data_IF_321387595705
#
_entry.id   IF_321387595705
#
_cell.length_a   1.000
_cell.length_b   1.000
_cell.length_c   1.000
_cell.angle_alpha   90.00
_cell.angle_beta   90.00
_cell.angle_gamma   90.00
#
_symmetry.space_group_name_H-M   'P 1'
#
loop_
_entity.id
_entity.type
_entity.pdbx_description
1 polymer ?
#
# COMPACT_ATOMS: atom_id res chain seq x y z
N UNK A 1 -13.42 28.21 21.48
CA UNK A 1 -12.11 28.17 21.59
C UNK A 1 -11.34 27.14 20.52
N UNK A 2 -10.37 27.74 19.85
CA UNK A 2 -9.47 26.90 18.86
C UNK A 2 -9.17 26.18 19.75
N UNK A 3 -9.00 24.46 19.81
CA UNK A 3 -8.67 23.53 19.85
C UNK A 3 -6.84 23.72 19.47
N UNK A 4 -6.11 23.88 20.48
CA UNK A 4 -4.55 23.46 19.70
C UNK A 4 -4.22 21.96 19.30
N UNK A 5 -4.27 22.38 17.65
CA UNK A 5 -3.90 20.82 17.24
C UNK A 5 -2.34 20.54 17.62
N UNK A 6 -2.37 19.88 18.58
CA UNK A 6 -0.71 19.49 18.93
C UNK A 6 -0.81 18.08 18.22
N UNK A 7 0.16 17.70 16.91
CA UNK A 7 0.52 16.35 16.40
C UNK A 7 1.19 15.58 17.55
N UNK A 8 0.76 14.06 17.88
CA UNK A 8 1.34 13.14 19.11
C UNK A 8 1.87 12.07 17.85
N UNK A 9 2.49 11.19 18.61
CA UNK A 9 3.24 10.18 18.09
C UNK A 9 3.76 9.16 19.04
N UNK A 10 3.77 8.04 19.40
CA UNK A 10 4.07 6.64 19.98
C UNK A 10 4.64 5.51 19.20
N UNK A 11 5.57 5.48 19.84
CA UNK A 11 6.86 4.27 19.02
C UNK A 11 6.66 3.15 19.90
N UNK A 12 6.05 1.53 20.22
CA UNK A 12 6.87 0.58 20.19
C UNK A 12 7.43 -0.82 20.09
N UNK A 13 8.53 -0.54 20.81
CA UNK A 13 9.44 -1.74 20.34
C UNK A 13 9.29 -2.59 21.00
N UNK A 14 9.14 -4.48 20.43
CA UNK A 14 8.83 -5.32 20.84
C UNK A 14 7.17 -5.39 22.10
N UNK A 15 6.23 -4.38 21.21
CA UNK A 15 5.10 -4.56 22.20
C UNK A 15 4.98 -3.46 23.34
N UNK A 16 6.25 -3.17 23.65
CA UNK A 16 6.68 -1.86 25.06
C UNK A 16 6.76 -0.56 24.41
N UNK A 17 5.69 0.28 24.87
CA UNK A 17 6.21 1.76 24.31
C UNK A 17 7.64 2.59 24.80
N UNK A 18 8.30 2.87 23.78
CA UNK A 18 9.16 3.40 24.08
C UNK A 18 9.88 4.36 24.79
N UNK A 19 10.66 4.59 25.89
CA UNK A 19 10.83 5.02 27.17
C UNK A 19 11.11 6.63 26.83
N UNK A 20 10.43 7.85 27.46
CA UNK A 20 10.32 9.28 27.34
C UNK A 20 11.51 9.87 26.59
N UNK A 21 13.28 9.13 27.33
CA UNK A 21 14.55 9.38 26.98
C UNK A 21 14.81 9.33 25.62
N UNK A 22 13.97 8.23 24.57
CA UNK A 22 14.57 8.18 23.56
C UNK A 22 13.54 9.34 22.71
N UNK A 23 12.82 9.75 23.19
CA UNK A 23 11.95 10.65 21.90
C UNK A 23 12.54 11.86 21.81
N UNK A 24 13.75 12.76 22.91
CA UNK A 24 14.58 13.47 22.48
C UNK A 24 15.42 13.27 20.98
N UNK A 25 15.26 12.06 20.77
CA UNK A 25 16.87 11.64 20.07
C UNK A 25 15.81 11.58 18.37
N UNK A 26 14.47 11.28 18.24
CA UNK A 26 13.51 11.23 17.15
C UNK A 26 13.77 12.81 16.61
N UNK A 27 14.19 12.94 15.38
CA UNK A 27 13.92 13.70 14.58
C UNK A 27 12.65 14.11 13.75
N UNK A 28 12.53 12.98 13.03
CA UNK A 28 11.45 12.97 12.07
C UNK A 28 10.62 11.09 12.37
N UNK A 29 9.19 11.18 11.98
CA UNK A 29 8.52 9.57 11.97
C UNK A 29 7.57 10.16 10.68
N UNK A 30 7.78 8.99 9.23
CA UNK A 30 6.93 9.23 8.47
C UNK A 30 6.25 8.00 8.08
N UNK A 31 4.99 7.54 7.67
CA UNK A 31 4.52 6.36 7.54
C UNK A 31 4.17 7.00 6.02
N UNK A 32 4.33 5.93 5.03
CA UNK A 32 3.93 5.36 3.93
C UNK A 32 3.51 4.80 3.68
N UNK A 33 1.89 4.98 3.91
CA UNK A 33 0.91 3.83 3.23
C UNK A 33 0.35 3.86 1.73
N UNK A 34 0.68 2.42 1.26
CA UNK A 34 0.17 2.24 -0.28
C UNK A 34 -0.76 1.43 -0.49
N UNK A 35 -1.86 1.50 -1.39
CA UNK A 35 -2.81 0.44 -1.70
C UNK A 35 -2.24 -0.78 -2.62
N UNK A 36 -1.08 -0.67 -3.02
CA UNK A 36 0.01 -1.73 -3.92
C UNK A 36 1.34 -1.81 -3.40
N UNK A 37 1.60 -3.18 -2.22
CA UNK A 37 2.94 -3.36 -2.05
C UNK A 37 2.33 -2.93 -0.27
N UNK A 38 4.25 -3.08 0.03
CA UNK A 38 4.08 -2.90 1.36
C UNK A 38 4.05 -1.52 2.25
N UNK A 39 3.51 -1.10 2.84
CA UNK A 39 3.57 0.06 3.40
C UNK A 39 5.00 -0.04 4.65
N UNK A 40 5.38 0.99 4.61
CA UNK A 40 7.19 1.62 5.27
C UNK A 40 6.66 2.87 6.12
N UNK A 41 7.62 2.48 6.97
CA UNK A 41 7.44 3.65 8.17
C UNK A 41 9.19 4.07 8.49
N UNK A 42 9.78 5.32 8.43
CA UNK A 42 10.92 6.30 8.53
C UNK A 42 11.09 6.86 9.57
N UNK A 43 12.01 6.34 10.68
CA UNK A 43 12.19 7.06 11.97
C UNK A 43 13.96 7.78 11.64
N UNK A 44 13.91 9.13 11.18
CA UNK A 44 15.19 9.52 11.43
C UNK A 44 15.24 10.39 13.21
N UNK A 45 16.38 10.08 13.49
CA UNK A 45 17.27 10.32 14.51
C UNK A 45 18.66 11.00 14.71
N UNK A 46 18.69 11.52 15.83
CA UNK A 46 19.90 12.01 16.05
C UNK A 46 19.98 10.77 17.88
N UNK A 47 21.54 10.54 17.57
CA UNK A 47 21.73 9.37 18.55
C UNK A 47 23.38 9.73 18.72
N UNK A 48 23.51 10.87 19.89
CA UNK A 48 25.03 11.63 20.01
C UNK A 48 25.36 10.57 21.37
N UNK A 49 24.58 9.18 21.95
CA UNK A 49 25.03 8.26 23.13
C UNK A 49 24.70 6.79 22.37
N UNK A 50 24.57 6.75 21.34
CA UNK A 50 24.74 5.85 20.39
C UNK A 50 23.64 4.67 20.92
N UNK A 51 22.53 4.99 21.58
CA UNK A 51 22.05 4.21 21.99
C UNK A 51 20.97 3.41 21.46
N UNK A 52 21.00 3.78 19.80
CA UNK A 52 19.83 2.67 19.15
C UNK A 52 21.33 2.12 18.00
N UNK A 53 22.37 2.96 17.35
CA UNK A 53 22.90 2.56 16.90
C UNK A 53 24.15 1.17 17.62
N UNK A 54 24.26 1.07 18.57
CA UNK A 54 24.99 0.24 19.59
C UNK A 54 24.00 -0.32 20.49
N UNK A 55 22.72 -0.38 20.45
CA UNK A 55 21.79 -0.80 21.22
C UNK A 55 21.47 -2.22 20.75
N UNK A 56 20.92 -3.14 21.92
CA UNK A 56 20.27 -4.37 21.02
C UNK A 56 18.73 -4.25 21.14
N UNK A 57 18.43 -2.91 21.03
CA UNK A 57 16.92 -2.50 21.81
C UNK A 57 16.25 -2.95 19.80
N UNK A 58 16.73 -2.40 19.39
CA UNK A 58 16.63 -2.04 17.74
C UNK A 58 17.55 -2.93 16.67
N UNK A 59 16.98 -3.86 16.39
CA UNK A 59 17.37 -5.45 15.55
C UNK A 59 16.75 -5.49 14.03
N UNK A 60 17.56 -5.73 13.27
CA UNK A 60 16.87 -6.66 12.09
C UNK A 60 15.60 -7.38 12.43
N UNK A 61 13.95 -7.20 12.11
CA UNK A 61 13.01 -7.98 12.42
C UNK A 61 12.26 -7.97 13.44
N UNK A 62 12.90 -6.63 14.26
CA UNK A 62 12.59 -6.31 15.98
C UNK A 62 10.79 -5.49 15.55
N UNK A 63 9.61 -6.53 16.05
CA UNK A 63 8.57 -6.13 15.87
C UNK A 63 8.72 -4.18 16.29
N UNK A 64 7.72 -3.12 15.55
CA UNK A 64 7.52 -2.36 15.63
C UNK A 64 5.84 -1.99 15.34
N UNK A 65 5.40 -1.17 16.12
CA UNK A 65 4.08 -0.43 15.82
C UNK A 65 4.42 1.05 16.18
N UNK A 66 3.68 2.31 15.58
CA UNK A 66 3.91 3.77 15.51
C UNK A 66 2.38 3.98 15.27
N UNK A 67 2.13 4.64 16.31
CA UNK A 67 0.99 5.59 16.22
C UNK A 67 0.85 7.09 15.89
N UNK A 68 0.54 7.64 14.78
CA UNK A 68 0.81 9.11 15.27
C UNK A 68 -0.57 9.62 14.70
N UNK A 69 -0.95 10.56 15.83
CA UNK A 69 -2.64 10.73 15.83
C UNK A 69 -2.36 12.80 15.79
N UNK A 70 -3.49 12.94 15.06
CA UNK A 70 -3.79 14.82 15.90
C UNK A 70 -5.41 14.48 16.34
N UNK A 71 -5.72 15.22 17.63
CA UNK A 71 -6.92 14.88 18.51
C UNK A 71 -7.14 13.23 18.18
N UNK A 72 -8.34 13.32 18.01
CA UNK A 72 -9.15 11.80 17.94
C UNK A 72 -8.99 10.62 16.40
N UNK A 73 -7.88 11.15 15.56
CA UNK A 73 -7.74 10.80 14.68
C UNK A 73 -6.21 10.47 14.55
N UNK A 74 -6.40 8.75 14.83
CA UNK A 74 -4.91 8.14 15.02
C UNK A 74 -4.46 7.13 13.69
N UNK A 75 -3.16 7.14 13.30
CA UNK A 75 -3.11 6.17 12.58
C UNK A 75 -2.05 5.50 12.68
N UNK A 76 -2.15 4.34 12.56
CA UNK A 76 -1.26 3.16 12.93
C UNK A 76 -0.18 2.26 12.37
N UNK A 77 0.70 2.50 12.11
CA UNK A 77 1.43 1.67 11.33
C UNK A 77 2.28 -0.09 12.58
N UNK A 78 2.13 -0.81 11.86
CA UNK A 78 2.33 -2.24 12.55
C UNK A 78 3.47 -2.77 11.41
N UNK A 79 4.76 -3.05 11.65
CA UNK A 79 5.75 -4.11 11.03
C UNK A 79 6.72 -4.38 11.56
N UNK A 80 8.05 -4.13 10.80
CA UNK A 80 9.64 -4.48 11.51
C UNK A 80 10.63 -3.85 10.78
N UNK A 81 11.46 -3.73 11.86
CA UNK A 81 12.91 -3.04 11.21
C UNK A 81 12.95 -4.23 10.37
N UNK A 82 13.54 -3.76 9.32
CA UNK A 82 14.56 -4.28 7.77
C UNK A 82 16.01 -3.43 7.72
N UNK A 83 16.13 -2.27 7.66
CA UNK A 83 17.22 -1.93 8.24
C UNK A 83 17.23 -0.69 9.17
N UNK A 84 18.96 -0.64 9.82
CA UNK A 84 19.17 0.40 10.49
C UNK A 84 20.73 1.38 10.02
N UNK A 85 20.14 2.31 9.42
CA UNK A 85 21.57 3.54 8.82
C UNK A 85 21.93 4.18 9.85
N UNK A 86 23.40 3.95 9.83
CA UNK A 86 23.82 4.80 10.71
C UNK A 86 25.26 5.50 9.40
N UNK A 87 24.82 7.16 10.49
CA UNK A 87 26.16 7.95 9.69
C UNK A 87 26.73 8.72 10.64
N UNK A 88 28.16 8.38 10.63
CA UNK A 88 29.21 9.25 11.55
C UNK A 88 29.88 10.65 10.50
N UNK A 89 29.38 11.86 11.16
CA UNK A 89 29.76 12.90 9.82
C UNK A 89 30.92 13.26 10.93
N UNK A 90 31.80 13.56 10.03
CA UNK A 90 32.93 14.62 10.61
C UNK A 90 32.97 15.14 11.98
N UNK A 91 32.07 16.00 10.85
CA UNK A 91 31.57 17.43 11.71
C UNK A 91 29.96 17.31 11.79
N UNK A 92 29.65 17.05 13.27
CA UNK A 92 28.35 16.67 13.30
C UNK A 92 28.04 15.45 14.73
N UNK A 93 26.74 15.35 14.60
CA UNK A 93 26.33 14.19 15.72
C UNK A 93 26.14 12.86 14.98
N UNK A 94 26.39 11.91 15.35
CA UNK A 94 25.66 10.90 15.00
C UNK A 94 24.46 10.72 14.38
N UNK A 95 23.93 10.21 13.57
CA UNK A 95 22.37 9.89 13.20
C UNK A 95 22.31 8.53 12.53
N UNK A 96 20.80 7.84 12.62
CA UNK A 96 19.98 6.82 12.17
C UNK A 96 19.10 7.10 12.01
N UNK A 97 18.40 6.26 10.69
CA UNK A 97 17.84 6.35 10.36
C UNK A 97 17.13 5.05 10.03
N UNK A 98 15.91 4.20 10.77
CA UNK A 98 15.23 3.06 11.04
C UNK A 98 14.05 3.02 10.01
N UNK A 99 14.83 1.80 8.96
CA UNK A 99 13.34 1.59 8.12
C UNK A 99 13.00 0.82 8.76
N UNK A 100 11.40 0.65 8.49
CA UNK A 100 10.30 -0.62 8.93
C UNK A 100 9.48 -0.80 7.97
N UNK A 101 9.20 -2.12 7.47
CA UNK A 101 7.72 -3.09 6.86
C UNK A 101 7.16 -3.25 7.47
N UNK A 102 5.90 -3.19 6.48
CA UNK A 102 4.81 -4.41 6.88
C UNK A 102 4.87 -5.71 7.34
N UNK A 103 4.21 -6.47 7.65
CA UNK A 103 4.30 -7.70 7.25
C UNK A 103 4.14 -8.52 5.63
N UNK A 104 3.58 -7.90 5.37
CA UNK A 104 3.33 -8.28 3.94
C UNK A 104 4.99 -8.27 3.21
N UNK A 105 5.73 -7.40 3.21
CA UNK A 105 7.18 -7.57 2.93
C UNK A 105 8.12 -8.96 2.99
N UNK A 106 7.32 -10.13 3.90
CA UNK A 106 7.39 -11.67 4.26
C UNK A 106 7.02 -12.75 2.53
N UNK A 107 5.62 -11.77 2.12
CA UNK A 107 5.32 -12.24 0.74
C UNK A 107 6.21 -11.88 -0.35
N UNK A 108 7.08 -10.62 -0.30
CA UNK A 108 7.85 -10.32 -1.13
C UNK A 108 9.28 -11.21 -1.22
N UNK A 109 9.73 -12.09 -0.49
CA UNK A 109 11.30 -12.87 0.25
C UNK A 109 11.47 -13.96 -1.13
N UNK A 110 10.37 -14.41 -1.26
CA UNK A 110 10.43 -15.59 -2.10
C UNK A 110 9.27 -15.74 -3.22
N UNK A 111 10.26 -16.02 -4.63
CA UNK A 111 9.54 -16.23 -5.78
C UNK A 111 8.49 -17.70 -5.78
N UNK A 112 7.80 -17.76 -6.47
CA UNK A 112 6.96 -19.28 -6.32
C UNK A 112 6.36 -19.24 -7.83
N UNK A 113 6.03 -20.41 -8.12
CA UNK A 113 5.50 -20.91 -9.40
C UNK A 113 4.73 -21.94 -8.67
N UNK A 114 3.28 -21.66 -8.83
CA UNK A 114 2.10 -22.69 -8.43
C UNK A 114 1.14 -22.53 -9.47
N UNK A 115 0.24 -23.51 -9.57
CA UNK A 115 -1.23 -23.53 -10.64
C UNK A 115 -2.02 -23.11 -9.36
N UNK A 116 -3.23 -23.25 -9.78
CA UNK A 116 -4.62 -23.30 -9.23
C UNK A 116 -5.46 -23.91 -10.30
N UNK A 117 -6.48 -24.70 -9.59
CA UNK A 117 -7.13 -25.38 -10.95
C UNK A 117 -9.19 -25.06 -10.26
N UNK A 118 -9.80 -24.73 -11.27
CA UNK A 118 -11.30 -24.66 -11.17
C UNK A 118 -11.75 -23.96 -9.60
N UNK A 119 -10.87 -22.62 -9.56
CA UNK A 119 -10.86 -21.91 -8.40
C UNK A 119 -11.04 -20.57 -8.92
N UNK A 120 -11.56 -19.12 -8.01
CA UNK A 120 -11.43 -17.75 -8.53
C UNK A 120 -10.33 -17.38 -7.71
N UNK A 121 -10.75 -16.07 -8.44
CA UNK A 121 -9.34 -15.46 -7.99
C UNK A 121 -9.26 -14.70 -6.71
N UNK A 122 -10.26 -14.28 -6.42
CA UNK A 122 -10.42 -14.48 -4.69
C UNK A 122 -10.27 -15.38 -3.45
N UNK A 123 -10.55 -16.79 -4.14
CA UNK A 123 -10.14 -17.83 -3.02
C UNK A 123 -8.64 -18.31 -3.43
N UNK A 124 -7.76 -17.96 -4.41
CA UNK A 124 -6.69 -17.88 -4.86
C UNK A 124 -5.74 -16.75 -3.99
N UNK A 125 -6.05 -15.75 -4.12
CA UNK A 125 -6.01 -14.54 -2.91
C UNK A 125 -5.89 -14.68 -1.39
N UNK A 126 -7.25 -15.32 -1.09
CA UNK A 126 -7.33 -15.73 0.32
C UNK A 126 -6.45 -16.84 0.35
N UNK A 127 -6.09 -17.98 -0.21
CA UNK A 127 -5.02 -18.66 0.26
C UNK A 127 -3.62 -18.35 0.37
N UNK A 128 -3.27 -17.94 -0.70
CA UNK A 128 -2.23 -17.03 0.06
C UNK A 128 -2.02 -16.16 1.10
N UNK A 129 -2.85 -15.18 1.20
CA UNK A 129 -2.87 -14.02 2.29
C UNK A 129 -2.83 -15.14 3.89
N UNK A 130 -3.69 -16.25 3.82
CA UNK A 130 -3.44 -16.99 5.32
C UNK A 130 -2.32 -18.08 5.30
N UNK A 131 -1.24 -18.00 4.15
CA UNK A 131 -0.13 -18.77 4.69
C UNK A 131 0.59 -17.70 5.45
N UNK A 132 0.62 -16.49 5.50
CA UNK A 132 1.53 -15.64 5.87
C UNK A 132 0.62 -15.28 7.20
N UNK A 133 -0.65 -16.03 7.67
CA UNK A 133 -1.27 -16.13 8.49
C UNK A 133 -2.31 -14.25 8.94
N UNK A 134 -2.08 -13.76 7.82
CA UNK A 134 -2.91 -13.12 7.69
C UNK A 134 -4.79 -13.09 8.14
N UNK A 135 -5.53 -12.07 9.13
CA UNK A 135 -6.83 -12.41 8.95
C UNK A 135 -7.29 -11.80 7.58
N UNK A 136 -8.16 -12.40 6.73
CA UNK A 136 -8.80 -11.79 5.70
C UNK A 136 -9.99 -11.51 5.32
N UNK A 137 -10.03 -10.10 4.92
CA UNK A 137 -11.19 -9.83 4.37
C UNK A 137 -11.53 -9.46 3.07
N UNK A 138 -12.25 -10.62 2.42
CA UNK A 138 -12.58 -10.77 0.64
C UNK A 138 -13.80 -11.15 0.69
N UNK A 139 -13.95 -10.03 -0.89
CA UNK A 139 -15.47 -9.93 -1.78
C UNK A 139 -15.19 -10.92 -3.00
N UNK A 140 -16.34 -12.08 -2.89
CA UNK A 140 -16.03 -12.99 -3.91
C UNK A 140 -15.53 -12.23 -5.31
N UNK A 141 -14.77 -12.94 -6.53
CA UNK A 141 -14.89 -12.54 -7.57
C UNK A 141 -15.79 -12.93 -8.58
N UNK A 142 -16.53 -13.98 -7.97
CA UNK A 142 -17.84 -14.90 -8.69
C UNK A 142 -17.21 -16.11 -9.97
N UNK A 143 -16.80 -15.00 -10.57
CA UNK A 143 -15.64 -15.96 -12.30
C UNK A 143 -14.85 -17.06 -11.38
N UNK A 144 -15.53 -17.85 -11.74
CA UNK A 144 -14.49 -19.58 -11.86
C UNK A 144 -14.12 -19.57 -13.17
N UNK A 145 -12.35 -19.80 -12.58
CA UNK A 145 -11.30 -19.86 -14.11
C UNK A 145 -10.66 -21.07 -13.97
N UNK A 146 -10.45 -22.12 -15.24
CA UNK A 146 -10.24 -23.09 -15.14
C UNK A 146 -8.81 -23.36 -14.38
N UNK A 147 -8.16 -22.37 -14.64
CA UNK A 147 -6.86 -22.39 -13.78
C UNK A 147 -6.11 -21.15 -13.84
N UNK A 148 -5.09 -20.93 -12.55
CA UNK A 148 -4.43 -19.31 -12.04
C UNK A 148 -3.14 -20.03 -12.25
N UNK A 149 -2.20 -18.98 -12.86
CA UNK A 149 -0.94 -19.65 -12.92
C UNK A 149 -0.13 -18.68 -12.19
N UNK A 150 0.98 -18.59 -11.73
CA UNK A 150 1.99 -18.03 -10.81
C UNK A 150 3.19 -18.64 -11.65
N UNK A 151 3.38 -17.71 -11.71
CA UNK A 151 5.19 -17.85 -12.37
C UNK A 151 6.05 -16.92 -12.03
N UNK A 152 7.06 -17.39 -11.39
CA UNK A 152 8.32 -17.08 -11.11
C UNK A 152 7.93 -15.67 -10.52
N UNK A 153 7.15 -15.44 -10.01
CA UNK A 153 7.14 -13.95 -8.94
C UNK A 153 6.64 -13.84 -7.66
N UNK A 154 6.65 -13.16 -7.23
CA UNK A 154 6.21 -12.94 -4.88
C UNK A 154 5.18 -12.67 -5.42
N UNK A 155 4.68 -13.24 -4.05
CA UNK A 155 3.19 -13.67 -3.51
C UNK A 155 2.71 -12.65 -3.54
N UNK A 156 3.11 -11.01 -3.35
CA UNK A 156 2.43 -9.46 -3.60
C UNK A 156 2.72 -9.32 -4.77
N UNK A 157 3.48 -9.61 -5.68
CA UNK A 157 3.39 -9.38 -6.99
C UNK A 157 1.76 -9.56 -7.37
N UNK A 158 1.96 -11.01 -7.62
CA UNK A 158 1.07 -12.23 -7.97
C UNK A 158 -0.33 -11.66 -7.24
N UNK A 159 -0.62 -11.39 -5.97
CA UNK A 159 -2.14 -11.08 -5.69
C UNK A 159 -2.20 -9.51 -5.60
N UNK A 160 -1.17 -8.66 -6.35
CA UNK A 160 -1.30 -7.10 -6.75
C UNK A 160 -1.84 -7.26 -8.21
N UNK A 161 -1.49 -8.37 -9.24
CA UNK A 161 -1.97 -8.61 -10.77
C UNK A 161 -3.64 -9.15 -10.66
N UNK A 162 -3.47 -10.03 -9.65
CA UNK A 162 -4.54 -10.54 -9.09
C UNK A 162 -6.32 -9.26 -9.59
N UNK A 163 -5.71 -8.31 -8.66
CA UNK A 163 -6.40 -7.39 -8.92
C UNK A 163 -7.21 -6.78 -10.16
N UNK A 164 -6.42 -6.95 -11.26
CA UNK A 164 -6.32 -6.42 -12.35
C UNK A 164 -6.84 -7.19 -13.08
N UNK A 165 -6.55 -8.45 -13.16
CA UNK A 165 -7.52 -9.72 -13.90
C UNK A 165 -8.74 -9.91 -13.52
N UNK A 166 -9.41 -9.01 -12.77
CA UNK A 166 -10.79 -9.44 -13.31
C UNK A 166 -11.51 -8.17 -14.06
N UNK A 167 -12.05 -8.77 -14.69
CA UNK A 167 -12.99 -7.76 -15.69
C UNK A 167 -14.33 -7.14 -14.70
N UNK A 168 -14.54 -5.99 -15.40
CA UNK A 168 -15.80 -5.59 -15.00
C UNK A 168 -15.52 -5.18 -13.15
N UNK A 169 -14.79 -5.53 -12.46
CA UNK A 169 -15.10 -5.30 -11.57
C UNK A 169 -13.56 -4.55 -10.65
N UNK A 170 -13.77 -3.31 -10.32
CA UNK A 170 -12.69 -2.31 -9.60
C UNK A 170 -12.74 -3.23 -8.01
N UNK A 171 -11.51 -3.88 -8.21
CA UNK A 171 -11.13 -4.67 -6.82
C UNK A 171 -9.75 -3.91 -6.43
N UNK A 172 -9.27 -4.39 -4.74
CA UNK A 172 -8.42 -3.25 -4.07
C UNK A 172 -7.62 -4.36 -3.55
N UNK A 173 -6.55 -4.53 -3.27
CA UNK A 173 -5.46 -5.37 -2.52
C UNK A 173 -4.84 -4.77 -1.57
N UNK A 174 -4.91 -4.66 -0.57
CA UNK A 174 -4.40 -4.15 0.48
C UNK A 174 -3.74 -4.24 2.25
N UNK A 175 -2.93 -4.58 3.03
CA UNK A 175 -2.88 -4.55 4.27
C UNK A 175 -3.20 -3.59 5.44
N UNK A 176 -3.84 -3.62 6.27
CA UNK A 176 -4.40 -2.75 7.86
C UNK A 176 -4.00 -3.82 8.55
N UNK A 177 -2.49 -3.30 9.71
CA UNK A 177 -2.38 -4.16 10.40
C UNK A 177 -2.01 -5.44 10.29
N UNK A 178 -2.70 -6.48 10.54
CA UNK A 178 -2.43 -8.02 10.53
C UNK A 178 -3.75 -8.15 10.08
N UNK A 179 -4.14 -7.74 9.05
CA UNK A 179 -5.59 -8.22 8.06
C UNK A 179 -5.85 -7.40 6.39
N UNK A 180 -5.50 -8.29 5.96
CA UNK A 180 -5.65 -8.13 4.19
C UNK A 180 -6.89 -8.40 4.03
N UNK A 181 -7.03 -7.13 2.80
CA UNK A 181 -7.93 -6.93 1.93
C UNK A 181 -7.80 -7.69 0.68
N UNK A 182 -8.70 -8.13 0.12
CA UNK A 182 -8.87 -8.28 -1.11
C UNK A 182 -10.47 -7.72 -1.35
N UNK A 183 -11.24 -6.97 -2.07
CA UNK A 183 -12.40 -6.37 -2.27
C UNK A 183 -12.92 -5.59 -2.85
N UNK A 184 -14.13 -5.73 -3.44
CA UNK A 184 -14.67 -4.74 -4.51
C UNK A 184 -14.45 -3.39 -3.92
N UNK A 185 -13.82 -2.25 -4.76
CA UNK A 185 -14.09 -1.06 -4.52
C UNK A 185 -15.42 -0.30 -4.85
N UNK A 186 -15.87 -0.11 -3.91
CA UNK A 186 -17.18 0.51 -3.54
C UNK A 186 -16.97 1.91 -3.99
N UNK A 187 -18.13 2.53 -5.16
CA UNK A 187 -17.47 3.81 -5.65
C UNK A 187 -17.85 4.43 -4.58
N UNK A 188 -17.10 5.59 -4.37
CA UNK A 188 -17.15 6.64 -3.45
C UNK A 188 -17.81 7.34 -3.42
N UNK A 189 -18.49 7.23 -1.73
CA UNK A 189 -19.51 8.39 -1.35
C UNK A 189 -19.20 9.57 -1.25
N UNK A 190 -19.14 10.55 -1.83
CA UNK A 190 -18.53 12.00 -1.63
C UNK A 190 -18.75 12.28 0.05
N UNK A 191 -17.53 11.49 0.45
CA UNK A 191 -17.91 11.72 2.25
C UNK A 191 -16.94 13.10 2.52
N UNK A 192 -16.45 13.83 2.04
CA UNK A 192 -15.65 15.26 2.08
C UNK A 192 -15.79 16.21 0.75
N UNK A 193 -16.48 17.28 1.58
CA UNK A 193 -16.67 18.69 0.45
C UNK A 193 -15.03 19.55 0.35
N UNK A 194 -14.08 19.34 -0.09
CA UNK A 194 -13.12 19.87 -0.23
C UNK A 194 -12.98 21.40 -1.43
N UNK A 195 -12.85 22.27 -0.23
CA UNK A 195 -13.51 24.06 -0.41
C UNK A 195 -11.63 24.49 -0.47
N UNK A 196 -10.98 24.98 -1.82
CA UNK A 196 -10.00 25.82 -2.10
C UNK A 196 -10.61 27.33 -1.81
N UNK A 197 -10.15 28.09 -1.07
CA UNK A 197 -10.33 29.82 -0.48
C UNK A 197 -11.96 29.63 -0.17
N UNK A 198 -12.31 29.07 0.01
CA UNK A 198 -13.96 29.27 0.59
C UNK A 198 -14.42 28.51 2.14
N UNK A 199 -14.75 28.99 3.22
CA UNK A 199 -15.18 28.12 4.43
C UNK A 199 -15.45 27.05 3.77
N UNK A 200 -15.25 25.74 4.56
CA UNK A 200 -14.02 25.39 5.94
C UNK A 200 -13.11 26.05 5.74
N UNK A 201 -11.77 26.06 4.32
CA UNK A 201 -10.84 26.01 4.16
C UNK A 201 -10.05 24.95 4.37
N UNK A 202 -10.78 23.37 4.02
CA UNK A 202 -10.31 22.70 4.41
C UNK A 202 -8.95 22.20 3.32
N UNK A 203 -9.02 22.68 2.01
CA UNK A 203 -8.02 22.38 0.95
C UNK A 203 -7.00 22.88 0.99
N UNK A 204 -5.71 23.19 1.34
CA UNK A 204 -4.60 24.13 1.18
C UNK A 204 -3.80 24.73 -0.02
N UNK A 205 -3.88 23.50 -0.83
CA UNK A 205 -3.19 23.70 -1.94
C UNK A 205 -3.50 22.50 -3.63
N UNK A 206 -3.85 23.24 -4.37
CA UNK A 206 -4.53 22.02 -5.64
C UNK A 206 -4.02 22.27 -6.98
N UNK A 207 -3.28 21.18 -7.31
CA UNK A 207 -2.34 21.44 -8.81
C UNK A 207 -2.40 20.61 -9.17
N UNK A 208 -3.94 20.53 -9.93
CA UNK A 208 -4.01 19.24 -10.82
C UNK A 208 -3.36 19.48 -12.58
N UNK A 209 -3.04 18.36 -12.58
CA UNK A 209 -2.21 17.95 -14.02
C UNK A 209 -3.30 17.23 -14.83
N UNK A 210 -3.88 18.32 -15.95
CA UNK A 210 -4.49 17.70 -17.06
C UNK A 210 -3.60 17.20 -18.61
N UNK A 211 -3.51 15.60 -18.71
CA UNK A 211 -2.68 15.00 -19.86
C UNK A 211 -3.96 15.07 -20.80
N UNK A 212 -3.59 15.96 -21.88
CA UNK A 212 -4.48 15.77 -23.07
C UNK A 212 -3.64 14.34 -24.31
N UNK A 213 -2.54 13.76 -23.66
CA UNK A 213 -1.75 12.65 -25.10
C UNK A 213 -2.82 11.41 -24.20
N UNK A 214 -3.30 11.13 -23.07
CA UNK A 214 -3.55 9.75 -22.70
C UNK A 214 -5.44 9.67 -23.00
N UNK A 215 -5.54 10.21 -23.89
CA UNK A 215 -7.10 9.95 -24.91
C UNK A 215 -6.36 8.36 -26.01
N UNK A 216 -6.01 7.88 -25.49
CA UNK A 216 -6.28 6.58 -26.41
C UNK A 216 -7.75 6.30 -27.02
N UNK A 217 -7.83 6.12 -28.57
CA UNK A 217 -8.97 5.33 -29.43
C UNK A 217 -8.94 3.98 -29.11
N UNK A 218 -10.37 3.52 -28.85
CA UNK A 218 -10.77 2.06 -29.06
C UNK A 218 -9.39 1.32 -30.00
N UNK A 219 -9.29 -0.14 -29.28
CA UNK A 219 -8.18 -0.24 -29.86
C UNK A 219 -8.18 -2.25 -29.54
N UNK A 220 -8.06 -2.83 -30.59
CA UNK A 220 -8.44 -4.29 -30.60
C UNK A 220 -7.96 -5.21 -29.40
N UNK A 221 -8.02 -5.99 -29.09
CA UNK A 221 -7.61 -6.41 -28.06
C UNK A 221 -7.37 -8.03 -28.67
N UNK A 222 -6.54 -8.74 -29.33
CA UNK A 222 -6.50 -9.71 -29.57
C UNK A 222 -6.16 -10.76 -29.01
N UNK A 223 -7.26 -11.78 -28.48
CA UNK A 223 -6.69 -13.01 -27.82
C UNK A 223 -7.02 -14.45 -28.50
N UNK A 224 -5.82 -15.10 -28.20
CA UNK A 224 -6.47 -16.42 -28.04
C UNK A 224 -7.33 -17.32 -27.84
N UNK A 225 -8.52 -17.90 -28.38
CA UNK A 225 -9.55 -19.01 -27.95
C UNK A 225 -8.47 -20.42 -27.83
N UNK A 226 -7.91 -20.96 -26.51
CA UNK A 226 -7.30 -21.97 -26.86
C UNK A 226 -8.11 -23.71 -26.74
N UNK A 227 -9.27 -23.53 -27.19
CA UNK A 227 -9.99 -24.55 -27.51
C UNK A 227 -10.39 -24.85 -28.98
N UNK A 228 -10.41 -23.63 -29.72
CA UNK A 228 -10.97 -23.58 -31.25
C UNK A 228 -9.42 -22.93 -31.62
N UNK A 229 -8.24 -22.22 -31.34
CA UNK A 229 -7.23 -21.90 -31.77
C UNK A 229 -7.24 -20.95 -33.09
N UNK A 230 -8.54 -19.91 -32.75
CA UNK A 230 -8.41 -18.91 -32.87
C UNK A 230 -8.28 -17.40 -32.56
N UNK A 231 -7.91 -16.74 -32.88
CA UNK A 231 -7.81 -15.23 -32.97
C UNK A 231 -9.56 -14.78 -32.58
N UNK A 232 -9.63 -14.17 -31.77
CA UNK A 232 -10.67 -13.60 -31.03
C UNK A 232 -10.32 -12.07 -30.94
N UNK A 233 -10.90 -11.14 -31.68
CA UNK A 233 -10.82 -9.62 -31.69
C UNK A 233 -11.71 -9.08 -30.92
N UNK A 234 -11.55 -8.15 -29.88
CA UNK A 234 -12.04 -7.45 -28.85
C UNK A 234 -11.92 -5.74 -29.06
N UNK A 235 -12.64 -5.06 -28.97
CA UNK A 235 -12.73 -3.98 -29.33
C UNK A 235 -12.69 -3.28 -27.77
N UNK A 236 -11.57 -2.66 -27.34
CA UNK A 236 -11.54 -2.86 -26.18
C UNK A 236 -11.90 -0.82 -26.13
N UNK A 237 -13.04 -0.21 -25.33
CA UNK A 237 -13.35 1.15 -25.24
C UNK A 237 -12.89 1.76 -24.17
N UNK A 238 -11.97 2.63 -24.23
CA UNK A 238 -11.15 3.30 -22.69
C UNK A 238 -12.17 3.75 -21.88
N UNK A 239 -12.51 3.32 -20.97
CA UNK A 239 -13.01 3.94 -19.99
C UNK A 239 -12.99 5.36 -19.52
N UNK A 240 -14.43 6.48 -19.83
CA UNK A 240 -13.79 8.03 -20.10
C UNK A 240 -14.61 8.12 -18.24
N UNK A 241 -13.77 9.10 -17.76
CA UNK A 241 -14.33 9.78 -16.30
C UNK A 241 -14.31 11.17 -16.37
N UNK A 242 -15.49 11.93 -15.99
CA UNK A 242 -15.99 13.05 -15.67
C UNK A 242 -14.90 13.38 -14.42
N UNK A 243 -14.02 14.75 -14.95
CA UNK A 243 -13.50 15.66 -14.01
C UNK A 243 -14.08 17.14 -14.05
N UNK A 244 -15.67 17.25 -13.19
CA UNK A 244 -16.25 18.34 -12.67
C UNK A 244 -16.67 18.28 -14.52
N UNK A 245 -16.63 19.43 -15.53
CA UNK A 245 -17.79 19.73 -16.91
C UNK A 245 -16.60 18.96 -17.70
N UNK A 246 -15.45 18.41 -17.73
CA UNK A 246 -14.36 17.89 -18.79
C UNK A 246 -14.63 16.69 -18.57
N UNK A 247 -14.44 15.63 -19.67
CA UNK A 247 -14.04 14.07 -19.96
C UNK A 247 -12.73 13.79 -19.94
N UNK A 248 -12.17 12.92 -18.52
CA UNK A 248 -11.19 12.62 -18.82
C UNK A 248 -11.04 11.00 -18.97
N UNK A 249 -10.17 10.47 -19.70
CA UNK A 249 -10.18 9.12 -20.36
C UNK A 249 -9.03 8.24 -19.39
N UNK A 250 -9.58 7.57 -18.66
CA UNK A 250 -8.47 6.47 -17.74
C UNK A 250 -8.47 5.44 -18.95
N UNK A 251 -6.54 5.59 -19.22
CA UNK A 251 -6.55 4.42 -19.67
C UNK A 251 -5.66 3.57 -18.93
N UNK A 252 -6.24 2.75 -18.67
CA UNK A 252 -4.99 1.90 -17.76
C UNK A 252 -4.82 1.15 -18.77
N UNK A 253 -3.33 1.55 -19.40
CA UNK A 253 -2.22 0.63 -19.95
C UNK A 253 -1.81 -0.12 -19.42
N UNK A 254 -2.29 -2.02 -19.69
CA UNK A 254 -0.86 -2.63 -19.49
C UNK A 254 -0.15 -2.62 -20.60
N UNK A 255 1.28 -2.83 -20.80
CA UNK A 255 2.49 -3.74 -21.93
C UNK A 255 2.40 -4.58 -21.51
#
# INVERSE_FOLDING_TARGET
MASVLVPQYKIYVNGKELDAIYYHNINRVVIKETSLGCCRCTIDLIDPDMLFIEGSMIVESTPIKVVIGMNDQERTFEGYVSVLDAKFPKDGLPTATIHCMDKTHLMNRKYNTRTWENCTISSVAEQIYRQYGFKVKISDSKTKLESIQQSNETDISFVTKLVDDIEDKHFLTYVEGETAYFVERQAPSPSAQLNYRLPPYNLFSFSPRINKESKKEPYPKNDIDLKTLKVVSTVVNPTVHNLGNKQVTNSATRK
#
